data_IF_208029590111
#
_entry.id   IF_208029590111
#
_cell.length_a   1.000
_cell.length_b   1.000
_cell.length_c   1.000
_cell.angle_alpha   90.00
_cell.angle_beta   90.00
_cell.angle_gamma   90.00
#
_symmetry.space_group_name_H-M   'P 1'
#
loop_
_entity.id
_entity.type
_entity.pdbx_description
1 polymer ?
#
# COMPACT_ATOMS: atom_id res chain seq x y z
N UNK A 1 -0.09 13.47 -17.27
CA UNK A 1 0.34 12.34 -16.49
C UNK A 1 1.47 12.71 -15.65
N UNK A 2 1.49 11.88 -14.19
CA UNK A 2 1.96 12.85 -12.79
C UNK A 2 3.08 12.34 -12.43
N UNK A 3 4.23 12.28 -12.37
CA UNK A 3 5.44 11.18 -12.14
C UNK A 3 5.52 11.73 -10.53
N UNK A 4 5.81 10.30 -10.08
CA UNK A 4 5.47 10.87 -7.94
C UNK A 4 6.86 10.42 -7.54
N UNK A 5 7.89 10.92 -7.30
CA UNK A 5 9.12 10.92 -6.89
C UNK A 5 8.85 10.51 -5.19
N UNK A 6 10.15 10.12 -4.93
CA UNK A 6 10.10 9.90 -3.18
C UNK A 6 11.16 11.08 -2.48
N UNK A 7 9.68 11.18 -1.42
CA UNK A 7 10.48 12.27 -1.14
C UNK A 7 10.69 11.89 0.75
N UNK A 8 11.25 12.78 1.53
CA UNK A 8 11.62 12.91 3.30
C UNK A 8 10.64 12.14 3.91
N UNK A 9 9.34 13.02 3.19
CA UNK A 9 7.49 12.99 3.86
C UNK A 9 7.12 11.90 4.16
N UNK A 10 7.40 11.08 2.92
CA UNK A 10 6.78 9.96 2.39
C UNK A 10 7.00 8.75 3.48
N UNK A 11 8.50 9.00 4.32
CA UNK A 11 9.17 8.13 5.51
C UNK A 11 8.29 8.52 6.65
N UNK A 12 8.38 9.47 6.85
CA UNK A 12 7.08 10.24 8.00
C UNK A 12 5.73 9.59 7.71
N UNK A 13 4.91 9.53 6.75
CA UNK A 13 4.04 9.01 6.30
C UNK A 13 3.74 7.65 6.89
N UNK A 14 4.62 6.58 6.12
CA UNK A 14 4.68 5.50 6.44
C UNK A 14 4.80 4.95 8.01
N UNK A 15 5.76 5.40 8.39
CA UNK A 15 6.12 5.76 10.13
C UNK A 15 4.95 6.05 10.80
N UNK A 16 4.14 7.04 10.25
CA UNK A 16 2.91 7.09 11.33
C UNK A 16 1.63 6.35 10.92
N UNK A 17 1.80 5.66 9.82
CA UNK A 17 0.75 4.55 9.28
C UNK A 17 1.19 3.00 10.57
N UNK A 18 2.00 2.74 10.28
CA UNK A 18 3.05 1.29 11.15
C UNK A 18 2.49 1.84 12.51
N UNK A 19 2.68 3.28 13.20
CA UNK A 19 2.33 3.22 14.69
C UNK A 19 1.28 3.39 14.86
N UNK A 20 0.04 4.07 13.91
CA UNK A 20 -1.15 3.87 14.20
C UNK A 20 -1.83 2.28 14.11
N UNK A 21 -1.60 1.54 13.02
CA UNK A 21 -1.74 0.60 12.96
C UNK A 21 -1.10 -0.55 14.07
N UNK A 22 -0.12 -0.39 14.68
CA UNK A 22 0.61 -1.30 15.57
C UNK A 22 -0.44 -0.57 16.88
N UNK A 23 -0.72 0.69 17.53
CA UNK A 23 -1.11 0.80 18.42
C UNK A 23 -2.55 0.33 18.30
N UNK A 24 -2.84 0.58 17.75
CA UNK A 24 -4.53 -0.21 17.39
C UNK A 24 -4.67 -1.66 17.71
N UNK A 25 -3.76 -2.30 17.12
CA UNK A 25 -3.52 -3.76 17.56
C UNK A 25 -2.98 -4.42 18.74
N UNK A 26 -2.10 -3.62 19.70
CA UNK A 26 -1.73 -4.04 20.90
C UNK A 26 -1.90 -3.09 22.02
N UNK A 27 -3.14 -1.71 21.91
CA UNK A 27 -4.14 -1.92 22.89
C UNK A 27 -5.46 -1.07 22.11
N UNK A 28 -5.58 -1.65 21.27
CA UNK A 28 -7.50 -1.29 20.74
C UNK A 28 -8.07 -2.07 21.56
N UNK A 29 -9.42 -1.96 21.39
CA UNK A 29 -10.24 -3.36 21.83
C UNK A 29 -10.57 -3.98 20.45
N UNK A 30 -11.36 -5.10 20.86
CA UNK A 30 -11.85 -5.88 19.70
C UNK A 30 -12.65 -5.14 18.33
N UNK A 31 -13.74 -4.03 18.70
CA UNK A 31 -14.00 -2.93 17.89
C UNK A 31 -13.20 -2.19 17.00
N UNK A 32 -12.13 -1.67 17.78
CA UNK A 32 -10.95 -0.87 17.07
C UNK A 32 -10.24 -1.91 16.04
N UNK A 33 -10.04 -3.21 16.29
CA UNK A 33 -8.74 -4.10 15.64
C UNK A 33 -9.85 -4.40 14.08
N UNK A 34 -11.51 -4.84 14.61
CA UNK A 34 -12.59 -5.25 13.67
C UNK A 34 -12.78 -4.14 12.66
N UNK A 35 -13.02 -2.66 13.07
CA UNK A 35 -12.51 -1.43 12.07
C UNK A 35 -11.63 -1.10 11.60
N UNK A 36 -10.39 -1.41 11.95
CA UNK A 36 -8.42 -1.43 11.19
C UNK A 36 -8.82 -2.48 10.07
N UNK A 37 -9.53 -3.77 10.67
CA UNK A 37 -9.56 -5.03 9.31
C UNK A 37 -10.27 -4.49 8.09
N UNK A 38 -11.88 -3.95 8.66
CA UNK A 38 -12.64 -3.65 7.12
C UNK A 38 -11.89 -2.28 6.65
N UNK A 39 -11.49 -1.31 7.27
CA UNK A 39 -10.84 -0.37 6.66
C UNK A 39 -9.81 -0.90 5.82
N UNK A 40 -8.95 -1.65 5.75
CA UNK A 40 -8.11 -2.94 5.04
C UNK A 40 -8.37 -2.98 3.89
N UNK A 41 -9.40 -3.71 4.20
CA UNK A 41 -10.76 -4.16 3.21
C UNK A 41 -11.00 -2.97 1.87
N UNK A 42 -11.52 -1.65 2.50
CA UNK A 42 -11.70 -0.86 1.92
C UNK A 42 -10.58 -0.42 1.27
N UNK A 43 -9.50 -0.61 1.59
CA UNK A 43 -8.56 0.45 1.15
C UNK A 43 -8.05 -0.83 -0.73
N UNK A 44 -8.29 -1.89 0.12
CA UNK A 44 -7.77 -3.19 -1.03
C UNK A 44 -8.58 -2.86 -2.25
N UNK A 45 -10.15 -2.61 -2.01
CA UNK A 45 -10.84 -2.76 -3.01
C UNK A 45 -10.75 -1.77 -3.70
N UNK A 46 -10.31 -0.13 -3.25
CA UNK A 46 -9.71 0.83 -3.88
C UNK A 46 -8.44 0.76 -4.75
N UNK A 47 -7.26 0.50 -3.96
CA UNK A 47 -6.06 0.12 -4.73
C UNK A 47 -6.39 -0.85 -6.56
N UNK A 48 -7.24 -1.76 -6.13
CA UNK A 48 -7.71 -2.63 -7.60
C UNK A 48 -7.91 -2.05 -8.16
N UNK A 49 -9.63 -1.02 -7.85
CA UNK A 49 -9.97 -0.52 -9.06
C UNK A 49 -9.15 0.55 -9.36
N UNK A 50 -8.33 1.32 -8.69
CA UNK A 50 -7.51 2.38 -9.24
C UNK A 50 -6.26 1.56 -10.11
N UNK A 51 -5.79 0.73 -9.74
CA UNK A 51 -4.87 -0.23 -10.58
C UNK A 51 -5.59 -0.01 -12.35
N UNK A 52 -6.80 -0.83 -12.06
CA UNK A 52 -7.32 -0.90 -13.49
C UNK A 52 -7.98 0.41 -14.35
N UNK A 53 -7.96 1.58 -13.58
CA UNK A 53 -7.95 3.04 -14.10
C UNK A 53 -6.52 3.36 -14.52
N UNK A 54 -5.65 2.83 -13.81
CA UNK A 54 -4.37 3.51 -13.62
C UNK A 54 -4.03 2.49 -15.28
N UNK A 55 -3.90 1.05 -15.13
CA UNK A 55 -3.82 0.50 -16.10
C UNK A 55 -4.13 1.08 -17.61
N UNK A 56 -5.73 1.42 -17.79
CA UNK A 56 -6.07 1.84 -18.92
C UNK A 56 -6.08 3.14 -19.36
N UNK A 57 -5.69 4.00 -18.27
CA UNK A 57 -5.29 5.95 -18.72
C UNK A 57 -4.15 5.54 -17.85
N UNK A 58 -2.82 5.57 -18.01
CA UNK A 58 -1.83 5.67 -17.11
C UNK A 58 -1.61 7.87 -16.45
N UNK A 59 -1.92 8.05 -15.36
CA UNK A 59 -2.39 9.08 -14.89
C UNK A 59 -1.14 9.41 -14.07
N UNK A 60 -1.00 8.03 -12.90
CA UNK A 60 0.48 8.34 -12.19
C UNK A 60 1.25 7.52 -13.02
N UNK A 61 2.64 7.77 -12.53
CA UNK A 61 3.88 6.94 -12.39
C UNK A 61 4.43 7.54 -11.44
N UNK A 62 5.35 6.11 -10.63
CA UNK A 62 6.59 6.46 -9.94
C UNK A 62 7.66 5.89 -10.15
N UNK A 63 8.60 6.92 -9.95
CA UNK A 63 10.31 6.53 -10.14
C UNK A 63 10.26 5.11 -9.36
N UNK A 64 11.81 4.70 -9.86
CA UNK A 64 12.14 3.68 -9.16
C UNK A 64 12.45 3.15 -7.77
N UNK A 65 13.24 4.28 -7.22
CA UNK A 65 13.12 4.85 -5.99
C UNK A 65 11.74 4.57 -5.28
N UNK A 66 10.95 5.25 -5.61
CA UNK A 66 9.62 5.14 -4.75
C UNK A 66 8.89 3.64 -5.13
N UNK A 67 9.03 3.26 -6.23
CA UNK A 67 8.11 2.28 -6.53
C UNK A 67 8.98 0.97 -5.44
N UNK A 68 10.30 1.29 -5.62
CA UNK A 68 10.96 0.08 -4.62
C UNK A 68 10.45 0.51 -3.00
N UNK A 69 10.26 1.57 -2.25
CA UNK A 69 10.08 2.64 -1.21
C UNK A 69 8.35 2.11 -1.06
N UNK A 70 7.28 1.67 -1.94
CA UNK A 70 6.16 1.63 -1.22
C UNK A 70 5.93 -0.15 -1.75
N UNK A 71 7.01 -0.58 -2.27
CA UNK A 71 6.92 -2.21 -1.82
C UNK A 71 7.93 -2.34 -0.10
N UNK A 72 8.68 -1.79 -0.55
CA UNK A 72 9.38 -2.20 1.02
C UNK A 72 8.08 -1.98 2.00
N UNK A 73 7.33 -0.80 1.92
CA UNK A 73 6.54 -0.23 2.78
C UNK A 73 5.36 -1.02 3.30
N UNK A 74 4.89 -1.43 1.96
CA UNK A 74 3.86 -2.65 1.50
C UNK A 74 3.89 -3.75 2.68
N UNK A 75 5.33 -4.41 2.04
CA UNK A 75 6.01 -6.02 3.10
C UNK A 75 5.98 -5.68 4.68
N UNK A 76 6.51 -4.46 4.65
CA UNK A 76 6.55 -3.78 6.35
C UNK A 76 5.55 -3.93 7.06
N UNK A 77 4.34 -3.78 6.86
CA UNK A 77 2.39 -3.17 6.86
C UNK A 77 2.14 -5.16 7.04
N UNK A 78 2.10 -5.63 5.96
CA UNK A 78 1.63 -6.58 5.76
C UNK A 78 2.25 -7.98 6.98
N UNK A 79 3.89 -7.89 7.26
CA UNK A 79 4.53 -8.57 8.26
C UNK A 79 3.49 -8.25 9.68
N UNK A 80 3.29 -6.86 9.48
CA UNK A 80 2.65 -6.35 10.92
C UNK A 80 0.98 -6.77 11.53
N UNK A 81 0.28 -7.09 9.91
CA UNK A 81 -0.74 -7.38 10.33
C UNK A 81 -0.80 -9.15 10.36
N UNK A 82 0.21 -9.80 9.59
CA UNK A 82 0.14 -11.12 9.99
C UNK A 82 0.88 -11.25 11.05
N UNK A 83 1.17 -10.79 11.83
CA UNK A 83 1.83 -10.78 13.12
C UNK A 83 0.54 -10.71 14.13
N UNK A 84 -0.45 -10.35 14.10
CA UNK A 84 -1.67 -10.49 14.64
C UNK A 84 -2.91 -11.27 14.18
N UNK A 85 -1.65 -12.00 13.35
CA UNK A 85 -3.06 -13.29 12.92
C UNK A 85 -3.77 -13.20 11.58
N UNK A 86 -3.61 -12.35 11.67
CA UNK A 86 -4.72 -11.46 10.51
C UNK A 86 -4.36 -11.86 9.09
N UNK A 87 -3.76 -12.75 8.67
CA UNK A 87 -3.02 -12.98 7.19
C UNK A 87 -3.92 -13.33 6.25
N UNK A 88 -4.71 -13.46 6.35
CA UNK A 88 -6.03 -13.66 4.95
C UNK A 88 -6.52 -11.39 4.87
N UNK A 89 -6.24 -10.83 5.10
CA UNK A 89 -6.46 -9.56 5.14
C UNK A 89 -4.90 -8.65 4.79
N UNK A 90 -4.29 -9.10 5.59
CA UNK A 90 -2.40 -9.68 4.98
C UNK A 90 -2.28 -9.35 3.66
N UNK A 91 -2.98 -10.78 3.10
CA UNK A 91 -2.86 -11.33 1.66
C UNK A 91 -3.40 -10.36 0.89
N UNK A 92 -5.02 -10.29 1.09
CA UNK A 92 -5.50 -9.03 0.49
C UNK A 92 -4.84 -7.99 0.48
N UNK A 93 -4.71 -6.83 1.07
CA UNK A 93 -3.85 -6.22 0.82
C UNK A 93 -2.48 -5.91 0.33
N UNK A 94 -1.99 -7.33 -0.04
CA UNK A 94 -0.58 -6.98 -0.73
C UNK A 94 -1.01 -7.33 -1.92
N UNK A 95 -1.55 -8.29 -2.55
CA UNK A 95 -2.00 -8.23 -3.82
C UNK A 95 -2.55 -7.37 -4.59
N UNK A 96 -3.94 -6.34 -4.01
CA UNK A 96 -3.95 -5.70 -4.22
C UNK A 96 -3.32 -4.33 -4.69
N UNK A 97 -2.70 -3.36 -3.54
CA UNK A 97 -1.85 -2.79 -3.33
C UNK A 97 -0.38 -3.35 -4.32
N UNK A 98 -0.20 -4.13 -4.37
CA UNK A 98 1.11 -4.47 -5.60
C UNK A 98 0.26 -4.54 -6.91
N UNK A 99 -0.55 -5.16 -7.52
CA UNK A 99 -1.55 -4.87 -8.62
C UNK A 99 -1.45 -3.39 -8.97
N UNK A 100 -1.96 -2.36 -8.11
CA UNK A 100 -1.73 -1.08 -7.96
C UNK A 100 -0.30 -0.35 -8.44
N UNK A 101 0.43 -0.52 -7.52
CA UNK A 101 1.99 -0.36 -7.52
C UNK A 101 2.53 0.01 -8.76
N UNK A 102 2.09 -1.70 -9.36
CA UNK A 102 3.07 -2.43 -10.76
C UNK A 102 2.14 -1.49 -11.82
N UNK A 103 0.96 -1.27 -11.80
CA UNK A 103 0.65 -0.60 -12.57
C UNK A 103 1.11 1.08 -12.86
N UNK A 104 1.65 1.50 -11.56
CA UNK A 104 2.39 2.71 -11.69
C UNK A 104 3.83 2.59 -11.85
N UNK A 105 4.68 1.85 -12.03
CA UNK A 105 6.15 1.30 -12.43
C UNK A 105 6.21 2.36 -13.89
N UNK A 106 6.98 3.28 -13.64
CA UNK A 106 7.47 4.21 -14.90
C UNK A 106 7.88 2.93 -15.84
N UNK A 107 7.47 2.35 -16.93
CA UNK A 107 7.88 2.05 -18.50
C UNK A 107 8.76 3.08 -18.88
N UNK A 108 9.66 3.11 -18.39
CA UNK A 108 10.67 4.60 -19.28
C UNK A 108 11.96 3.21 -19.90
N UNK A 109 11.56 2.55 -20.49
CA UNK A 109 12.10 1.26 -20.96
C UNK A 109 11.50 0.61 -22.69
N UNK A 110 10.38 1.56 -22.97
CA UNK A 110 10.25 1.31 -24.61
C UNK A 110 10.46 2.76 -25.43
N UNK A 111 10.92 3.22 -25.56
CA UNK A 111 11.85 3.34 -26.77
C UNK A 111 13.35 3.09 -26.65
N UNK A 112 14.00 2.25 -27.19
CA UNK A 112 15.68 2.53 -27.44
C UNK A 112 15.84 1.92 -28.77
#
# INVERSE_FOLDING_TARGET
MKIKSLHILDFFRELFIFSVVLAIFLFGNSAAEETLLWFFCLISFLAFMAAGVNSSNPKTRFTQNKTRFEFCTLLALCLIVVYFEHWVIATLVFVSNFVFIASCINQDKKDN
#
